data_IF_690486895652
#
_entry.id   IF_690486895652
#
_cell.length_a   1.000
_cell.length_b   1.000
_cell.length_c   1.000
_cell.angle_alpha   90.00
_cell.angle_beta   90.00
_cell.angle_gamma   90.00
#
_symmetry.space_group_name_H-M   'P 1'
#
loop_
_entity.id
_entity.type
_entity.pdbx_description
1 polymer ?
#
# COMPACT_ATOMS: atom_id res chain seq x y z
N UNK A 1 37.84 -23.15 -9.37
CA UNK A 1 38.39 -22.12 -9.65
C UNK A 1 39.37 -21.51 -8.61
N UNK A 2 39.47 -21.98 -7.27
CA UNK A 2 39.69 -21.16 -5.94
C UNK A 2 41.17 -20.24 -6.36
N UNK A 3 41.76 -20.13 -7.75
CA UNK A 3 43.26 -19.16 -7.58
C UNK A 3 42.92 -17.50 -8.68
N UNK A 4 41.64 -17.38 -9.29
CA UNK A 4 41.32 -16.24 -9.73
C UNK A 4 41.49 -15.10 -9.15
N UNK A 5 42.24 -13.99 -9.00
CA UNK A 5 42.30 -12.80 -8.65
C UNK A 5 41.36 -11.70 -9.16
N UNK A 6 41.34 -11.09 -8.08
CA UNK A 6 40.45 -9.83 -8.94
C UNK A 6 40.61 -9.61 -10.22
N UNK A 7 41.40 -8.78 -10.76
CA UNK A 7 41.91 -8.73 -12.18
C UNK A 7 41.60 -9.65 -12.73
N UNK A 8 42.05 -11.51 -12.62
CA UNK A 8 41.85 -12.17 -13.46
C UNK A 8 39.96 -12.08 -14.24
N UNK A 9 39.38 -12.11 -13.04
CA UNK A 9 37.75 -12.04 -13.52
C UNK A 9 37.55 -10.47 -13.88
N UNK A 10 38.01 -9.78 -13.46
CA UNK A 10 37.70 -8.49 -14.31
C UNK A 10 38.15 -8.47 -15.52
N UNK A 11 39.10 -9.07 -16.17
CA UNK A 11 39.36 -8.73 -18.11
C UNK A 11 38.42 -9.97 -18.44
N UNK A 12 37.39 -10.76 -17.62
CA UNK A 12 36.64 -12.05 -18.46
C UNK A 12 36.00 -10.93 -19.49
N UNK A 13 35.92 -11.21 -20.33
CA UNK A 13 34.24 -10.89 -21.48
C UNK A 13 33.11 -11.05 -21.05
N UNK A 14 32.07 -10.32 -21.29
CA UNK A 14 31.20 -10.94 -21.42
C UNK A 14 30.63 -12.36 -22.24
N UNK A 15 30.79 -12.39 -23.53
CA UNK A 15 31.01 -13.33 -23.74
C UNK A 15 31.44 -15.04 -22.63
N UNK A 16 32.56 -14.64 -22.32
CA UNK A 16 33.66 -15.52 -21.09
C UNK A 16 32.54 -15.53 -19.93
N UNK A 17 31.68 -14.77 -19.39
CA UNK A 17 31.47 -14.44 -18.61
C UNK A 17 30.48 -15.86 -18.37
N UNK A 18 29.12 -15.88 -19.85
CA UNK A 18 28.14 -16.74 -19.91
C UNK A 18 28.24 -18.03 -20.08
N UNK A 19 29.74 -18.52 -20.39
CA UNK A 19 30.38 -19.38 -20.11
C UNK A 19 30.71 -19.71 -18.43
N UNK A 20 30.90 -19.68 -17.73
CA UNK A 20 31.29 -19.98 -16.20
C UNK A 20 30.36 -20.74 -15.91
N UNK A 21 30.39 -22.03 -15.56
CA UNK A 21 30.17 -23.14 -14.81
C UNK A 21 29.44 -22.46 -13.25
N UNK A 22 27.98 -22.95 -13.04
CA UNK A 22 27.68 -22.73 -11.90
C UNK A 22 28.21 -22.84 -10.38
N UNK A 23 28.99 -23.75 -10.51
CA UNK A 23 29.83 -24.17 -9.50
C UNK A 23 31.36 -23.52 -9.02
N UNK A 24 31.70 -22.73 -10.73
CA UNK A 24 32.88 -22.09 -10.30
C UNK A 24 32.54 -20.67 -9.92
N UNK A 25 31.17 -20.07 -10.41
CA UNK A 25 30.47 -19.10 -9.93
C UNK A 25 30.73 -18.66 -8.58
N UNK A 26 30.17 -20.29 -8.04
CA UNK A 26 29.59 -20.33 -6.50
C UNK A 26 31.42 -20.25 -5.76
N UNK A 27 32.45 -20.16 -6.61
CA UNK A 27 33.48 -20.46 -5.71
C UNK A 27 34.37 -19.37 -5.90
N UNK A 28 33.45 -18.25 -6.50
CA UNK A 28 34.33 -16.69 -6.22
C UNK A 28 33.81 -16.29 -5.20
N UNK A 29 35.02 -15.20 -4.93
CA UNK A 29 34.72 -14.37 -3.43
C UNK A 29 33.95 -13.09 -3.69
N UNK A 30 33.29 -12.79 -3.08
CA UNK A 30 32.76 -11.20 -2.68
C UNK A 30 33.28 -10.00 -3.39
N UNK A 31 34.54 -10.35 -3.61
CA UNK A 31 35.53 -9.33 -3.92
C UNK A 31 35.34 -9.54 -5.83
N UNK A 32 35.55 -10.63 -6.21
CA UNK A 32 35.56 -10.99 -7.49
C UNK A 32 34.29 -10.25 -8.07
N UNK A 33 33.31 -10.80 -7.27
CA UNK A 33 31.90 -10.21 -8.08
C UNK A 33 32.02 -8.93 -7.62
N UNK A 34 32.17 -8.12 -6.46
CA UNK A 34 32.22 -6.66 -6.53
C UNK A 34 32.85 -5.70 -7.51
N UNK A 35 34.02 -6.58 -8.39
CA UNK A 35 34.61 -6.09 -8.94
C UNK A 35 34.26 -6.40 -10.54
N UNK A 36 33.26 -7.27 -11.04
CA UNK A 36 32.74 -6.93 -11.93
C UNK A 36 31.88 -5.48 -12.62
N UNK A 37 31.97 -5.48 -13.84
CA UNK A 37 31.75 -4.26 -14.70
C UNK A 37 30.26 -4.60 -14.70
N UNK A 38 29.42 -3.46 -15.31
CA UNK A 38 27.73 -3.25 -15.23
C UNK A 38 28.34 -4.37 -16.82
N UNK A 39 28.84 -4.28 -17.64
CA UNK A 39 28.34 -5.08 -18.61
C UNK A 39 28.86 -6.40 -18.41
N UNK A 40 29.33 -6.65 -17.45
CA UNK A 40 29.74 -8.29 -17.18
C UNK A 40 28.54 -8.91 -16.00
N UNK A 41 28.08 -8.00 -15.15
CA UNK A 41 26.96 -7.91 -14.36
C UNK A 41 25.46 -8.76 -15.12
N UNK A 42 25.31 -7.86 -16.36
CA UNK A 42 24.42 -7.68 -16.95
C UNK A 42 24.66 -8.84 -18.53
N UNK A 43 25.69 -9.51 -18.45
CA UNK A 43 25.91 -10.38 -19.06
C UNK A 43 25.40 -12.10 -18.38
N UNK A 44 25.43 -12.12 -16.42
CA UNK A 44 24.78 -13.09 -16.41
C UNK A 44 23.74 -13.89 -16.58
N UNK A 45 23.43 -15.57 -17.04
CA UNK A 45 22.06 -15.94 -17.07
C UNK A 45 21.63 -16.11 -15.37
N UNK A 46 20.37 -16.52 -16.24
CA UNK A 46 19.57 -16.76 -15.00
C UNK A 46 19.95 -17.88 -13.86
N UNK A 47 20.65 -18.93 -14.78
CA UNK A 47 21.17 -19.96 -13.99
C UNK A 47 22.43 -19.85 -12.94
N UNK A 48 23.01 -19.00 -13.20
CA UNK A 48 24.29 -18.12 -12.71
C UNK A 48 24.08 -17.37 -11.36
N UNK A 49 22.31 -16.50 -11.75
CA UNK A 49 22.27 -15.78 -10.45
C UNK A 49 21.79 -16.78 -9.41
N UNK A 50 20.95 -17.62 -9.79
CA UNK A 50 20.51 -18.85 -8.61
C UNK A 50 21.67 -19.70 -8.61
N UNK A 51 22.75 -19.56 -8.62
CA UNK A 51 23.72 -20.20 -8.45
C UNK A 51 24.96 -19.55 -7.42
N UNK A 52 24.36 -18.30 -7.13
CA UNK A 52 25.07 -17.28 -6.41
C UNK A 52 24.83 -17.85 -5.00
N UNK A 53 25.64 -17.90 -4.13
CA UNK A 53 25.69 -17.80 -2.63
C UNK A 53 25.46 -16.98 -1.77
N UNK A 54 24.30 -17.06 -1.09
CA UNK A 54 23.38 -15.86 -0.03
C UNK A 54 24.58 -14.59 0.93
N UNK A 55 26.26 -15.79 1.21
CA UNK A 55 27.55 -14.68 1.09
C UNK A 55 27.99 -13.68 -0.02
N UNK A 56 27.61 -14.53 -1.02
CA UNK A 56 27.71 -13.58 -2.64
C UNK A 56 26.60 -12.40 -2.79
N UNK A 57 25.77 -12.89 -2.64
CA UNK A 57 24.47 -12.21 -2.93
C UNK A 57 24.69 -10.56 -1.68
N UNK A 58 24.93 -10.98 -0.74
CA UNK A 58 25.23 -10.32 0.76
C UNK A 58 26.37 -9.14 0.00
N UNK A 59 27.09 -9.52 -0.21
CA UNK A 59 28.33 -8.97 -0.78
C UNK A 59 28.07 -7.77 -1.82
N UNK A 60 27.45 -8.10 -2.71
CA UNK A 60 27.31 -7.20 -3.86
C UNK A 60 27.09 -5.68 -3.93
N UNK A 61 27.53 -4.94 -4.53
CA UNK A 61 27.21 -3.30 -4.69
C UNK A 61 25.87 -2.90 -4.96
N UNK A 62 25.72 -1.60 -4.69
CA UNK A 62 24.23 -0.70 -5.50
C UNK A 62 24.77 -1.03 -6.76
N UNK A 63 25.94 -0.63 -7.29
CA UNK A 63 25.80 -0.56 -8.77
C UNK A 63 25.97 -1.87 -9.09
N UNK A 64 26.62 -3.39 -8.42
CA UNK A 64 25.98 -5.00 -9.33
C UNK A 64 24.58 -4.72 -9.59
N UNK A 65 23.82 -4.76 -8.09
CA UNK A 65 22.10 -4.53 -8.45
C UNK A 65 21.74 -3.89 -9.55
N UNK A 66 22.13 -2.55 -9.75
CA UNK A 66 21.94 -1.43 -10.86
C UNK A 66 22.12 -1.97 -12.09
N UNK A 67 23.36 -2.95 -12.38
CA UNK A 67 23.65 -3.56 -13.23
C UNK A 67 22.59 -4.79 -13.71
N UNK A 68 21.84 -5.44 -12.81
CA UNK A 68 20.76 -6.46 -13.26
C UNK A 68 20.16 -6.36 -14.40
N UNK A 69 19.91 -6.88 -15.54
CA UNK A 69 18.66 -6.93 -16.02
C UNK A 69 17.59 -7.59 -15.14
N UNK A 70 16.65 -7.54 -16.10
CA UNK A 70 14.90 -7.98 -15.09
C UNK A 70 15.05 -9.38 -14.93
N UNK A 71 15.13 -10.13 -16.26
CA UNK A 71 15.03 -11.82 -15.92
C UNK A 71 16.05 -11.80 -15.12
N UNK A 72 17.32 -11.39 -14.64
CA UNK A 72 18.04 -12.05 -13.50
C UNK A 72 17.96 -11.57 -12.26
N UNK A 73 16.93 -10.34 -11.79
CA UNK A 73 16.10 -10.09 -11.21
C UNK A 73 15.15 -11.03 -10.20
N UNK A 74 14.05 -11.29 -11.63
CA UNK A 74 13.41 -12.25 -11.71
C UNK A 74 13.92 -14.03 -11.19
N UNK A 75 15.14 -13.87 -11.16
CA UNK A 75 15.80 -15.14 -10.61
C UNK A 75 16.03 -15.02 -9.71
N UNK A 76 16.45 -14.18 -8.31
CA UNK A 76 16.78 -14.18 -7.45
C UNK A 76 16.19 -14.85 -6.27
N UNK A 77 16.66 -16.21 -5.78
CA UNK A 77 15.58 -17.03 -4.45
C UNK A 77 15.33 -15.93 -3.83
N UNK A 78 14.38 -16.20 -3.19
CA UNK A 78 13.83 -15.31 -1.83
C UNK A 78 15.03 -15.17 -0.77
N UNK A 79 15.45 -16.14 -0.49
CA UNK A 79 16.75 -16.20 0.48
C UNK A 79 17.92 -15.27 0.42
N UNK A 80 18.08 -15.02 -1.14
CA UNK A 80 18.87 -13.88 -1.85
C UNK A 80 18.38 -12.44 -1.31
N UNK A 81 17.43 -12.71 -1.88
CA UNK A 81 16.41 -11.08 -1.97
C UNK A 81 16.51 -10.93 -0.17
N UNK A 82 16.36 -11.82 0.58
CA UNK A 82 15.97 -11.45 2.35
C UNK A 82 17.77 -10.79 2.64
N UNK A 83 18.87 -11.47 1.85
CA UNK A 83 19.76 -11.05 2.18
C UNK A 83 20.61 -9.74 1.53
N UNK A 84 19.80 -9.20 0.65
CA UNK A 84 20.30 -7.96 0.41
C UNK A 84 20.31 -6.50 1.34
N UNK A 85 21.17 -5.62 1.12
CA UNK A 85 21.07 -4.56 1.81
C UNK A 85 20.22 -4.03 1.39
N UNK A 86 19.44 -2.94 2.72
CA UNK A 86 18.72 -1.77 2.68
C UNK A 86 18.83 -1.10 0.84
N UNK A 87 20.26 -0.63 1.34
CA UNK A 87 20.88 0.09 -0.09
C UNK A 87 20.46 -0.32 -1.47
N UNK A 88 20.64 -1.62 -0.96
CA UNK A 88 20.46 -2.70 -2.34
C UNK A 88 19.13 -2.48 -2.79
N UNK A 89 18.21 -2.84 -2.21
CA UNK A 89 16.88 -3.07 -2.37
C UNK A 89 16.53 -1.43 -2.86
N UNK A 90 16.80 -0.29 -1.74
CA UNK A 90 16.67 1.08 -2.93
C UNK A 90 17.42 1.52 -4.17
N UNK A 91 17.98 0.75 -4.43
CA UNK A 91 18.93 0.99 -5.57
C UNK A 91 18.45 0.30 -6.90
N UNK A 92 16.96 -0.71 -6.77
CA UNK A 92 17.09 -1.00 -7.98
C UNK A 92 15.51 -0.04 -8.47
N UNK A 93 15.95 0.02 -10.31
CA UNK A 93 15.59 0.72 -10.91
C UNK A 93 13.92 -0.06 -10.34
N UNK A 94 13.05 0.63 -11.37
CA UNK A 94 11.23 0.81 -11.49
C UNK A 94 11.22 -0.78 -12.34
N UNK A 95 11.92 -0.69 -13.55
CA UNK A 95 11.86 -2.12 -14.43
C UNK A 95 12.16 -3.25 -13.30
N UNK A 96 12.91 -3.26 -12.38
CA UNK A 96 13.84 -4.07 -11.46
C UNK A 96 12.98 -4.80 -10.03
N UNK A 97 12.37 -3.62 -10.00
CA UNK A 97 11.20 -3.78 -8.97
C UNK A 97 10.10 -4.76 -9.18
N UNK A 98 9.43 -3.88 -10.38
CA UNK A 98 8.53 -4.77 -11.28
C UNK A 98 8.85 -5.62 -11.96
N UNK A 99 9.99 -6.38 -11.67
CA UNK A 99 10.51 -7.82 -11.88
C UNK A 99 10.62 -8.79 -10.96
N UNK A 100 10.65 -8.41 -9.78
CA UNK A 100 10.36 -9.36 -8.30
C UNK A 100 8.81 -9.67 -8.50
N UNK A 101 8.83 -11.05 -8.23
CA UNK A 101 7.73 -11.66 -8.26
C UNK A 101 7.49 -11.70 -6.95
N UNK A 102 6.04 -12.31 -6.49
CA UNK A 102 5.59 -11.89 -5.36
C UNK A 102 5.74 -12.81 -4.11
N UNK A 103 6.76 -14.19 -4.65
CA UNK A 103 7.40 -15.03 -3.38
C UNK A 103 8.80 -13.92 -2.93
N UNK A 104 9.29 -13.37 -3.60
CA UNK A 104 10.45 -12.18 -3.38
C UNK A 104 9.89 -11.10 -3.15
N UNK A 105 8.70 -11.14 -3.25
CA UNK A 105 8.42 -9.44 -2.26
C UNK A 105 8.07 -10.18 -1.18
N UNK A 106 7.29 -11.08 -1.00
CA UNK A 106 7.13 -11.55 0.49
C UNK A 106 8.13 -11.84 1.39
N UNK A 107 9.55 -12.33 0.65
CA UNK A 107 10.91 -12.76 0.81
C UNK A 107 11.90 -11.41 1.34
N UNK A 108 11.13 -9.97 1.23
CA UNK A 108 11.97 -8.88 1.96
C UNK A 108 11.02 -8.81 3.15
N UNK A 109 12.78 -8.61 3.45
CA UNK A 109 12.53 -8.39 5.41
C UNK A 109 11.84 -6.99 5.60
N UNK A 110 11.37 -6.59 6.71
CA UNK A 110 10.54 -5.56 7.48
C UNK A 110 11.47 -4.77 7.35
N UNK A 111 12.95 -4.62 8.02
CA UNK A 111 13.83 -3.55 7.56
C UNK A 111 14.16 -2.89 5.82
N UNK A 112 14.13 -4.11 4.98
CA UNK A 112 14.30 -3.64 3.83
C UNK A 112 12.96 -2.91 3.25
N UNK A 113 11.38 -2.85 3.63
CA UNK A 113 10.05 -2.57 3.38
C UNK A 113 10.81 -1.03 4.13
N UNK A 114 10.90 -1.30 5.14
CA UNK A 114 10.76 0.18 5.80
C UNK A 114 11.59 1.28 5.22
N UNK A 115 12.90 0.79 4.95
CA UNK A 115 13.82 1.06 3.95
C UNK A 115 13.39 2.23 2.50
N UNK A 116 12.23 1.49 2.18
CA UNK A 116 12.10 2.19 0.65
C UNK A 116 12.03 3.30 0.68
N UNK A 117 12.38 4.20 -0.95
CA UNK A 117 11.79 5.14 -0.81
C UNK A 117 10.09 5.59 -1.61
N UNK A 118 10.21 6.84 -1.90
CA UNK A 118 8.48 6.94 -2.72
C UNK A 118 8.90 6.67 -3.68
N UNK A 119 9.65 6.65 -4.39
CA UNK A 119 9.98 6.46 -6.07
C UNK A 119 10.06 4.64 -6.21
N UNK A 120 10.69 3.98 -4.90
CA UNK A 120 10.12 2.67 -5.37
C UNK A 120 8.88 2.14 -4.39
N UNK A 121 8.33 3.22 -3.47
CA UNK A 121 6.93 2.35 -3.45
C UNK A 121 5.68 2.45 -4.78
N UNK A 122 6.37 3.96 -5.38
CA UNK A 122 5.33 3.66 -6.11
C UNK A 122 5.50 3.04 -7.70
N UNK A 123 6.81 2.38 -7.73
CA UNK A 123 7.49 1.45 -8.70
C UNK A 123 6.42 0.31 -8.73
N UNK A 124 6.11 -0.59 -7.22
CA UNK A 124 5.54 -1.82 -7.30
C UNK A 124 4.35 -2.03 -8.21
N UNK A 125 4.01 -3.54 -8.55
CA UNK A 125 3.00 -3.56 -9.36
C UNK A 125 1.99 -3.65 -8.41
N UNK A 126 0.83 -3.83 -8.71
CA UNK A 126 -0.66 -4.13 -7.85
C UNK A 126 -0.23 -5.71 -7.24
N UNK A 127 0.03 -6.62 -7.99
CA UNK A 127 0.32 -7.89 -7.57
C UNK A 127 1.20 -7.97 -6.19
N UNK A 128 2.09 -7.20 -6.61
CA UNK A 128 3.47 -6.82 -5.39
C UNK A 128 2.91 -6.16 -4.16
N UNK A 129 1.65 -5.29 -4.62
CA UNK A 129 1.12 -4.60 -3.48
C UNK A 129 0.18 -5.41 -2.84
N UNK A 130 -0.37 -6.37 -3.00
CA UNK A 130 -1.22 -7.30 -2.68
C UNK A 130 -0.20 -8.69 -2.08
N UNK A 131 1.19 -8.81 -2.27
CA UNK A 131 1.78 -9.39 -1.80
C UNK A 131 2.49 -8.88 -0.61
N UNK A 132 2.60 -7.45 -0.18
CA UNK A 132 3.57 -7.46 1.31
C UNK A 132 2.29 -7.16 2.19
N UNK A 133 3.45 -8.12 3.21
CA UNK A 133 2.62 -8.65 4.81
C UNK A 133 2.85 -7.66 5.26
N UNK A 134 1.11 -7.91 6.18
CA UNK A 134 0.70 -6.97 6.97
C UNK A 134 1.59 -6.52 7.81
N UNK A 135 2.76 -7.34 8.75
CA UNK A 135 4.16 -6.62 9.76
C UNK A 135 4.62 -5.67 8.55
N UNK A 136 5.01 -5.87 7.34
CA UNK A 136 6.05 -5.25 6.36
C UNK A 136 5.01 -3.99 6.04
N UNK A 137 3.45 -3.87 5.83
CA UNK A 137 2.99 -3.02 5.35
C UNK A 137 2.92 -1.89 6.11
N UNK A 138 2.57 -1.91 7.98
CA UNK A 138 2.99 -1.02 8.89
C UNK A 138 4.23 -0.68 9.48
N UNK A 139 4.97 -1.15 8.99
CA UNK A 139 6.70 -0.20 8.85
C UNK A 139 6.46 0.71 7.60
N UNK A 140 5.58 0.54 6.40
CA UNK A 140 6.13 1.85 5.20
C UNK A 140 5.74 3.04 5.61
N UNK A 141 6.47 3.84 5.36
CA UNK A 141 6.16 5.50 6.15
C UNK A 141 4.84 5.94 5.22
N UNK A 142 4.61 6.74 6.15
CA UNK A 142 3.35 7.79 5.19
C UNK A 142 3.18 7.84 4.42
N UNK A 143 4.52 8.60 3.97
CA UNK A 143 4.81 9.37 2.36
C UNK A 143 5.19 8.50 1.67
N UNK A 144 5.29 6.90 1.65
CA UNK A 144 5.68 6.06 0.89
C UNK A 144 3.80 5.69 0.76
N UNK A 145 3.29 5.51 1.58
CA UNK A 145 1.76 5.36 1.51
C UNK A 145 1.37 6.59 0.29
N UNK A 146 1.18 8.00 0.50
CA UNK A 146 1.05 8.70 -0.11
C UNK A 146 1.00 8.68 -1.62
N UNK A 147 1.96 8.08 -1.87
CA UNK A 147 3.02 8.13 -3.11
C UNK A 147 2.45 7.00 -3.83
N UNK A 148 1.89 6.06 -3.28
CA UNK A 148 0.92 4.97 -3.90
C UNK A 148 0.36 6.03 -5.24
N UNK A 149 -0.13 5.46 -5.95
CA UNK A 149 -1.17 5.28 -6.96
C UNK A 149 -2.64 4.80 -6.78
N UNK A 150 -3.03 4.90 -7.71
CA UNK A 150 -5.41 4.49 -6.62
C UNK A 150 -4.95 3.35 -7.05
N UNK A 151 -4.82 2.48 -8.12
CA UNK A 151 -4.64 1.27 -8.64
C UNK A 151 -3.90 0.21 -7.96
N UNK A 152 -2.52 1.04 -6.65
CA UNK A 152 -1.73 0.22 -6.11
C UNK A 152 -2.64 0.29 -4.63
N UNK A 153 -3.06 1.46 -4.23
CA UNK A 153 -4.14 1.54 -3.10
C UNK A 153 -5.68 0.31 -3.12
N UNK A 154 -6.04 0.29 -4.66
CA UNK A 154 -7.91 -1.18 -4.96
C UNK A 154 -6.73 -2.16 -4.96
N UNK A 155 -5.73 -2.37 -5.20
CA UNK A 155 -4.97 -3.70 -4.86
C UNK A 155 -3.87 -3.80 -3.31
N UNK A 156 -4.77 -3.83 -2.64
CA UNK A 156 -4.64 -3.64 -0.94
C UNK A 156 -5.40 -4.49 -0.90
N UNK A 157 -5.54 -5.73 0.06
CA UNK A 157 -6.33 -6.43 0.12
C UNK A 157 -6.92 -6.19 1.97
N UNK A 158 -8.07 -6.38 1.81
CA UNK A 158 -8.80 -6.10 3.20
C UNK A 158 -8.06 -6.36 4.29
N UNK A 159 -7.54 -7.53 4.22
CA UNK A 159 -6.70 -7.85 5.53
C UNK A 159 -5.44 -6.80 5.31
N UNK A 160 -4.84 -6.64 4.42
CA UNK A 160 -3.65 -5.72 4.54
C UNK A 160 -4.42 -4.07 5.08
N UNK A 161 -5.45 -3.29 4.17
CA UNK A 161 -6.60 -2.16 5.02
C UNK A 161 -6.77 -2.51 6.20
N UNK A 162 -7.34 -3.38 6.78
CA UNK A 162 -7.22 -3.87 8.26
C UNK A 162 -6.34 -3.46 8.71
N UNK A 163 -4.83 -4.11 8.56
CA UNK A 163 -3.77 -3.65 9.61
C UNK A 163 -3.23 -2.48 9.17
N UNK A 164 -3.81 -1.58 8.25
CA UNK A 164 -2.94 0.00 8.72
C UNK A 164 -3.08 0.56 9.74
N UNK A 165 -2.20 1.15 10.49
CA UNK A 165 -2.23 2.20 11.48
C UNK A 165 -3.09 3.38 10.88
N UNK A 166 -4.04 3.84 12.09
CA UNK A 166 -4.55 4.78 11.84
C UNK A 166 -4.23 6.14 11.74
N UNK A 167 -2.48 6.36 11.58
CA UNK A 167 -1.78 7.75 11.32
C UNK A 167 -1.41 7.29 10.02
N UNK A 168 -1.51 6.09 9.09
CA UNK A 168 -1.31 5.65 8.18
C UNK A 168 -2.57 6.05 7.11
N UNK A 169 -3.65 5.62 7.43
CA UNK A 169 -5.20 6.07 7.10
C UNK A 169 -5.05 7.49 6.98
N UNK A 170 -5.08 8.42 8.09
CA UNK A 170 -5.28 9.68 8.44
C UNK A 170 -4.48 10.60 7.17
N UNK A 171 -2.63 10.00 6.51
CA UNK A 171 -2.02 10.30 5.55
C UNK A 171 -2.85 9.92 4.16
N UNK A 172 -3.31 9.10 4.02
CA UNK A 172 -3.95 9.10 2.43
C UNK A 172 -4.16 10.51 2.19
N UNK A 173 -4.30 10.66 0.59
CA UNK A 173 -4.44 11.44 -0.09
C UNK A 173 -6.37 11.40 -0.26
N UNK A 174 -7.24 12.57 -0.46
CA UNK A 174 -8.66 12.22 -0.80
C UNK A 174 -8.88 11.40 -2.17
N UNK A 175 -7.99 11.37 -2.95
CA UNK A 175 -8.14 10.71 -4.24
C UNK A 175 -7.59 8.87 -4.02
N UNK A 176 -6.95 8.88 -3.05
CA UNK A 176 -6.40 7.52 -2.32
C UNK A 176 -7.57 6.72 -1.74
N UNK A 177 -8.06 7.58 -0.89
CA UNK A 177 -9.33 7.35 -0.36
C UNK A 177 -10.46 7.11 -0.88
N UNK A 178 -11.25 8.15 -1.99
CA UNK A 178 -12.08 7.55 -2.97
C UNK A 178 -11.67 6.13 -3.87
N UNK A 179 -10.26 5.91 -4.26
CA UNK A 179 -10.27 4.78 -5.03
C UNK A 179 -10.11 3.39 -3.68
N UNK A 180 -10.78 3.58 -2.67
CA UNK A 180 -11.01 2.09 -1.99
C UNK A 180 -12.23 1.61 -2.20
N UNK A 181 -12.13 0.26 -2.29
CA UNK A 181 -13.59 -0.25 -3.15
C UNK A 181 -14.08 -0.99 -1.75
N UNK A 182 -15.94 -0.96 -2.13
CA UNK A 182 -16.28 -0.90 -0.72
C UNK A 182 -16.03 -2.12 0.27
N UNK A 183 -15.47 -3.47 -0.22
CA UNK A 183 -15.40 -4.66 0.35
C UNK A 183 -13.66 -3.82 1.65
N UNK A 184 -12.92 -3.06 1.35
CA UNK A 184 -11.62 -2.28 1.60
C UNK A 184 -12.16 -0.89 2.85
N UNK A 185 -13.03 -0.76 2.32
CA UNK A 185 -13.68 0.42 3.10
C UNK A 185 -14.98 0.06 4.55
N UNK A 186 -15.15 -0.91 4.13
CA UNK A 186 -16.05 -2.64 5.34
C UNK A 186 -14.88 -3.21 5.77
N UNK A 187 -13.48 -3.28 5.48
CA UNK A 187 -12.92 -3.87 6.26
C UNK A 187 -11.84 -2.27 7.46
N UNK A 188 -12.03 -1.77 7.12
CA UNK A 188 -11.71 -0.38 7.76
C UNK A 188 -12.02 -0.86 9.09
N UNK A 189 -11.50 -0.41 10.67
CA UNK A 189 -11.39 -0.22 11.65
C UNK A 189 -12.41 0.52 12.39
N UNK A 190 -13.48 0.80 13.31
CA UNK A 190 -13.87 1.55 13.31
C UNK A 190 -12.83 3.05 13.88
N UNK A 191 -11.82 2.52 14.25
CA UNK A 191 -10.91 3.34 14.95
C UNK A 191 -9.87 4.28 13.93
N UNK A 192 -9.91 3.33 12.54
CA UNK A 192 -9.45 4.31 11.54
C UNK A 192 -10.58 5.38 10.95
N UNK A 193 -11.46 4.29 11.03
CA UNK A 193 -12.81 5.80 10.06
C UNK A 193 -12.60 7.05 10.74
N UNK A 194 -12.97 6.69 12.29
CA UNK A 194 -13.02 7.93 13.28
C UNK A 194 -11.64 8.92 13.46
N UNK A 195 -10.47 7.88 12.61
CA UNK A 195 -9.20 8.76 12.49
C UNK A 195 -9.05 9.49 11.04
N UNK A 196 -10.23 9.04 9.87
CA UNK A 196 -10.35 9.82 9.29
C UNK A 196 -10.33 11.66 9.23
N UNK A 197 -9.29 11.60 8.28
CA UNK A 197 -9.96 13.83 8.54
C UNK A 197 -11.22 13.93 7.53
N UNK A 198 -12.08 15.85 7.54
CA UNK A 198 -12.89 16.02 7.49
C UNK A 198 -12.89 15.66 5.80
N UNK A 199 -11.88 16.12 5.05
CA UNK A 199 -11.47 16.32 4.25
C UNK A 199 -11.38 15.01 3.21
N UNK A 200 -11.30 13.83 3.94
CA UNK A 200 -11.30 12.02 3.28
C UNK A 200 -12.32 11.43 3.76
N UNK A 201 -13.56 11.97 4.72
CA UNK A 201 -14.75 11.73 4.92
C UNK A 201 -15.65 12.08 3.75
N UNK A 202 -15.12 13.70 3.89
CA UNK A 202 -16.13 14.37 2.00
C UNK A 202 -15.76 13.67 0.83
N UNK A 203 -14.57 13.08 0.54
CA UNK A 203 -13.90 11.92 -0.55
C UNK A 203 -14.46 10.64 -0.98
N UNK A 204 -14.76 10.43 -0.02
CA UNK A 204 -15.96 9.41 -0.22
C UNK A 204 -16.61 8.95 -0.81
N UNK A 205 -16.97 8.19 -1.76
CA UNK A 205 -18.17 8.11 -3.13
C UNK A 205 -19.41 7.47 -2.16
N UNK A 206 -20.20 8.29 -2.70
CA UNK A 206 -21.67 7.65 -2.09
C UNK A 206 -21.86 5.71 -1.78
N UNK A 207 -21.27 4.85 -2.93
CA UNK A 207 -21.05 3.48 -2.94
C UNK A 207 -19.98 3.22 -1.37
N UNK A 208 -19.06 3.77 -1.35
CA UNK A 208 -18.21 3.70 0.14
C UNK A 208 -19.46 4.24 1.41
N UNK A 209 -19.43 5.40 1.24
CA UNK A 209 -20.68 5.46 2.41
C UNK A 209 -22.00 4.47 2.47
N UNK A 210 -22.15 3.71 1.61
CA UNK A 210 -23.24 2.61 1.79
C UNK A 210 -22.81 1.35 2.33
N UNK A 211 -21.01 1.72 1.99
CA UNK A 211 -20.38 0.37 2.50
C UNK A 211 -20.09 0.53 3.98
N UNK A 212 -20.26 1.42 3.93
CA UNK A 212 -20.09 1.89 6.11
C UNK A 212 -20.87 0.26 6.70
N UNK A 213 -19.80 -0.29 7.63
CA UNK A 213 -20.92 -1.08 8.66
C UNK A 213 -21.56 -0.31 9.68
N UNK A 214 -22.92 -0.80 10.29
CA UNK A 214 -23.52 0.28 11.06
C UNK A 214 -22.41 0.10 12.50
N UNK A 215 -21.85 -0.87 12.95
CA UNK A 215 -20.56 -0.13 13.63
C UNK A 215 -19.96 1.16 13.29
N UNK A 216 -19.36 0.97 11.99
CA UNK A 216 -18.99 2.07 11.90
C UNK A 216 -19.21 3.73 11.73
N UNK A 217 -20.78 3.51 11.64
CA UNK A 217 -21.68 4.80 11.33
C UNK A 217 -21.62 5.33 13.17
N UNK A 218 -22.37 4.40 13.70
CA UNK A 218 -22.88 4.60 15.02
C UNK A 218 -21.55 5.14 15.65
N UNK A 219 -20.35 4.96 15.31
CA UNK A 219 -19.36 5.53 15.90
C UNK A 219 -18.53 6.92 15.56
N UNK A 220 -18.57 7.45 14.09
CA UNK A 220 -18.37 8.53 13.66
C UNK A 220 -18.53 9.75 14.30
N UNK A 221 -17.53 10.62 14.83
CA UNK A 221 -17.73 11.75 15.27
C UNK A 221 -18.14 12.68 14.89
N UNK A 222 -18.37 13.76 15.18
CA UNK A 222 -19.54 15.14 15.00
C UNK A 222 -18.75 15.64 13.96
N UNK A 223 -17.27 15.52 13.63
CA UNK A 223 -16.98 16.02 12.76
C UNK A 223 -16.83 15.17 11.32
N UNK A 224 -16.64 14.04 11.59
CA UNK A 224 -16.95 13.37 10.56
C UNK A 224 -18.17 13.45 9.79
N UNK A 225 -19.43 13.15 10.68
CA UNK A 225 -20.55 13.43 10.71
C UNK A 225 -21.29 14.92 9.74
N UNK A 226 -20.27 15.22 9.93
CA UNK A 226 -20.51 16.85 9.93
C UNK A 226 -20.01 17.04 8.18
N UNK A 227 -18.67 16.57 7.89
CA UNK A 227 -18.37 16.57 7.13
C UNK A 227 -18.87 16.07 5.70
N UNK A 228 -19.84 14.81 5.66
CA UNK A 228 -20.31 14.48 4.55
C UNK A 228 -21.00 15.35 4.06
N UNK A 229 -20.98 15.41 2.54
CA UNK A 229 -21.60 16.00 1.82
C UNK A 229 -23.24 15.35 2.08
N UNK A 230 -23.80 16.16 1.04
CA UNK A 230 -25.46 16.61 0.60
C UNK A 230 -25.65 14.74 0.08
N UNK A 231 -25.05 14.41 -1.09
CA UNK A 231 -25.25 13.89 -1.76
C UNK A 231 -25.22 11.52 -1.32
N UNK A 232 -23.57 12.24 -0.35
CA UNK A 232 -23.36 11.16 0.83
C UNK A 232 -24.36 10.94 1.97
N UNK A 233 -24.80 11.90 2.25
CA UNK A 233 -26.18 11.86 3.12
C UNK A 233 -27.28 11.23 2.94
N UNK A 234 -27.69 11.34 1.31
CA UNK A 234 -28.70 11.20 0.69
C UNK A 234 -28.38 9.33 0.79
N UNK A 235 -27.28 8.93 0.52
CA UNK A 235 -26.57 7.17 0.48
C UNK A 235 -26.94 6.63 1.77
N UNK A 236 -26.69 7.37 2.71
CA UNK A 236 -27.10 6.65 4.03
C UNK A 236 -27.83 5.83 4.12
N UNK A 237 -28.04 4.84 4.76
CA UNK A 237 -29.35 3.73 4.71
C UNK A 237 -29.97 3.85 5.99
N UNK A 238 -31.37 3.90 5.84
CA UNK A 238 -32.18 3.87 6.97
C UNK A 238 -31.52 3.32 8.27
N UNK A 239 -30.86 2.19 8.27
CA UNK A 239 -30.65 1.02 9.31
C UNK A 239 -29.31 2.04 9.88
N UNK A 240 -28.71 2.42 8.87
CA UNK A 240 -26.99 3.22 9.87
C UNK A 240 -27.53 4.62 10.21
N UNK A 241 -28.77 5.55 9.65
CA UNK A 241 -29.10 6.58 10.15
C UNK A 241 -29.96 6.37 11.69
N UNK A 242 -30.40 5.17 12.03
CA UNK A 242 -31.23 5.10 13.10
C UNK A 242 -29.93 4.55 14.51
N UNK A 243 -28.68 4.26 14.28
CA UNK A 243 -27.79 4.06 14.80
C UNK A 243 -26.67 5.41 15.50
N UNK A 244 -26.78 6.55 14.39
CA UNK A 244 -26.32 7.59 14.89
C UNK A 244 -26.84 8.42 15.65
N UNK A 245 -25.85 8.78 16.46
CA UNK A 245 -25.96 9.59 17.71
C UNK A 245 -26.74 10.86 17.35
N UNK A 246 -27.27 11.14 18.72
CA UNK A 246 -28.44 12.66 18.91
C UNK A 246 -27.40 13.62 18.58
N UNK A 247 -26.27 13.71 18.96
CA UNK A 247 -24.95 14.54 18.91
C UNK A 247 -24.87 14.62 17.33
N UNK A 248 -24.34 13.58 17.01
CA UNK A 248 -24.22 14.23 15.35
C UNK A 248 -24.84 14.40 14.51
N UNK A 249 -26.50 14.23 14.75
CA UNK A 249 -27.26 14.80 13.95
C UNK A 249 -27.30 16.56 14.52
N UNK A 250 -27.40 16.43 15.98
CA UNK A 250 -27.59 18.16 15.81
C UNK A 250 -26.40 18.64 15.16
N UNK A 251 -25.42 18.39 15.18
CA UNK A 251 -24.31 18.83 13.96
C UNK A 251 -24.24 19.18 12.90
N UNK A 252 -25.01 18.54 11.79
CA UNK A 252 -25.17 18.46 10.70
C UNK A 252 -25.61 19.80 10.48
N UNK A 253 -25.40 19.92 9.60
CA UNK A 253 -25.35 21.38 8.39
C UNK A 253 -27.16 21.37 8.30
N UNK A 254 -27.88 22.39 8.23
CA UNK A 254 -29.55 22.39 7.60
C UNK A 254 -29.33 22.25 6.24
N UNK A 255 -28.47 22.02 5.49
CA UNK A 255 -28.05 21.50 4.19
C UNK A 255 -28.35 20.38 3.87
N UNK A 256 -27.36 19.61 5.10
CA UNK A 256 -27.86 18.16 5.24
C UNK A 256 -28.95 17.73 5.39
N UNK A 257 -29.76 18.23 6.21
CA UNK A 257 -31.22 17.89 6.44
C UNK A 257 -32.00 17.88 6.09
N UNK A 258 -32.03 19.11 5.18
CA UNK A 258 -32.77 19.32 4.20
C UNK A 258 -32.57 18.19 2.88
N UNK A 259 -31.61 17.53 2.79
CA UNK A 259 -31.10 16.61 1.80
C UNK A 259 -31.67 14.89 2.26
N UNK A 260 -32.33 14.67 3.57
CA UNK A 260 -33.24 13.60 4.07
C UNK A 260 -34.19 13.63 2.65
N UNK A 261 -34.15 12.19 2.00
CA UNK A 261 -35.26 11.47 1.46
C UNK A 261 -36.68 11.21 2.60
N UNK A 262 -37.70 10.63 2.03
CA UNK A 262 -38.59 10.33 2.80
C UNK A 262 -38.43 9.35 3.17
N UNK A 263 -37.35 7.94 3.20
CA UNK A 263 -37.56 7.33 3.42
C UNK A 263 -36.32 7.24 4.28
N UNK A 264 -35.46 8.25 4.88
CA UNK A 264 -34.40 8.78 5.92
C UNK A 264 -35.18 9.49 6.98
N UNK A 265 -36.18 10.54 6.41
CA UNK A 265 -37.24 11.05 7.84
C UNK A 265 -37.90 10.22 8.56
N UNK A 266 -38.70 9.25 7.71
CA UNK A 266 -39.27 8.29 8.33
C UNK A 266 -38.75 6.94 9.03
N UNK A 267 -37.37 6.42 9.16
CA UNK A 267 -36.47 6.05 9.61
C UNK A 267 -36.10 6.45 11.13
N UNK A 268 -36.25 7.86 11.21
CA UNK A 268 -35.71 8.66 12.47
C UNK A 268 -36.24 8.15 13.32
N UNK A 269 -35.99 7.43 14.65
CA UNK A 269 -36.20 7.53 15.93
C UNK A 269 -37.01 8.89 16.24
N UNK A 270 -37.86 8.23 17.86
CA UNK A 270 -38.58 9.63 18.76
C UNK A 270 -37.64 10.15 19.14
N UNK A 271 -36.19 9.63 19.74
CA UNK A 271 -35.21 10.93 20.26
C UNK A 271 -34.03 11.33 19.10
N UNK A 272 -34.25 10.68 18.23
CA UNK A 272 -33.57 11.22 16.86
C UNK A 272 -34.15 12.98 16.60
N UNK A 273 -35.14 12.65 16.13
CA UNK A 273 -36.28 13.71 15.94
C UNK A 273 -36.20 14.62 17.16
N UNK A 274 -36.68 14.50 18.08
CA UNK A 274 -36.59 14.85 19.57
C UNK A 274 -35.23 15.92 19.55
N UNK A 275 -33.83 15.28 18.85
CA UNK A 275 -32.71 15.87 19.65
C UNK A 275 -32.34 17.15 18.45
N UNK A 276 -32.99 16.95 17.50
CA UNK A 276 -32.64 17.97 16.17
C UNK A 276 -32.72 19.75 16.24
N UNK A 277 -31.91 20.61 16.36
CA UNK A 277 -32.06 21.99 16.57
C UNK A 277 -33.55 22.44 15.53
N UNK A 278 -33.76 23.60 16.13
CA UNK A 278 -35.08 24.12 15.37
C UNK A 278 -34.85 24.37 13.88
N UNK A 279 -33.69 24.85 13.08
CA UNK A 279 -33.78 25.24 11.91
C UNK A 279 -33.38 23.62 11.25
N UNK A 280 -32.90 22.67 11.62
CA UNK A 280 -32.65 21.72 11.12
C UNK A 280 -34.31 20.20 11.04
N UNK A 281 -35.35 20.82 12.10
CA UNK A 281 -36.71 20.14 12.52
C UNK A 281 -37.50 20.38 11.56
N UNK A 282 -37.18 22.38 11.18
CA UNK A 282 -37.93 22.44 10.08
C UNK A 282 -37.14 22.47 8.56
N UNK A 283 -35.98 21.99 8.60
CA UNK A 283 -35.36 21.52 7.23
C UNK A 283 -35.72 20.23 6.87
N UNK A 284 -36.44 19.46 8.09
CA UNK A 284 -37.28 18.23 7.16
C UNK A 284 -38.20 18.66 6.48
N UNK A 285 -38.07 17.71 5.52
CA UNK A 285 -39.43 18.08 4.41
C UNK A 285 -39.92 16.74 4.21
N UNK A 286 -41.21 16.52 4.00
CA UNK A 286 -41.55 15.19 3.82
C UNK A 286 -42.57 14.89 2.31
N UNK A 287 -41.67 16.31 1.17
CA UNK A 287 -41.98 16.05 0.04
C UNK A 287 -41.32 16.23 -1.00
N UNK A 288 -40.39 15.03 -1.24
CA UNK A 288 -39.31 15.02 -2.49
C UNK A 288 -40.01 13.26 -2.79
#
# INVERSE_FOLDING_TARGET
>A
MANLSTINVAALSSSQIVYLETQDLAALSTANLRNLSSVQVAALLSEQIVALTTDQVLGLSTVNIAALGTTQVAALETRDVAALSTANVRAFSSSQLVALGSDQVVGLTTAQVAGLSTANAYALSSSQIAAIETQDLVVLSTINLQALATTQVMALTTVQVQALLTSQVTALSTAQVAAFTTDQVVALSTTQVVGMRTVQMAALTTDQVVALSTTQVANLSTANAYALTTAQVVAVETHDLVVLSTTNLQTLATTQVAAFITEQVLALTTVQVQSLATLQAAALRTQQ
#
